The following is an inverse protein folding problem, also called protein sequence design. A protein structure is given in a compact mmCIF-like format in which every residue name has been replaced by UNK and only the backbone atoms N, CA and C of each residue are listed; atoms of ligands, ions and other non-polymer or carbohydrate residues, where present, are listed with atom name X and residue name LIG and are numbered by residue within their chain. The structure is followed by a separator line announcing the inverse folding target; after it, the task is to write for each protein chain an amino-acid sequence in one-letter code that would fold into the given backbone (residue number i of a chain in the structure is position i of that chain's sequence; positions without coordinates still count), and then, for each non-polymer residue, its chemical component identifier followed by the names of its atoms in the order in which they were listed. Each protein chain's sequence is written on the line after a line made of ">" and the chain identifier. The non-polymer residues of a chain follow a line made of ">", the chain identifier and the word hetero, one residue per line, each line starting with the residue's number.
data_IF_647101403406
#
_entry.id   IF_647101403406
#
_cell.length_a   1.000
_cell.length_b   1.000
_cell.length_c   1.000
_cell.angle_alpha   90.00
_cell.angle_beta   90.00
_cell.angle_gamma   90.00
#
_symmetry.space_group_name_H-M   'P 1'
#
loop_
_entity.id
_entity.type
_entity.pdbx_description
1 polymer ?
#
# COMPACT_ATOMS: atom_id res chain seq x y z
N UNK A 1 -16.05 -5.46 28.34
CA UNK A 1 -16.53 -5.06 26.71
C UNK A 1 -17.74 -5.36 26.22
N UNK A 2 -18.06 -4.31 25.79
CA UNK A 2 -19.71 -4.25 24.92
C UNK A 2 -19.40 -5.27 23.58
N UNK A 3 -20.14 -5.90 23.38
CA UNK A 3 -20.35 -6.78 21.64
C UNK A 3 -20.44 -5.55 20.71
N UNK A 4 -20.75 -4.09 20.68
CA UNK A 4 -20.65 -3.18 19.79
C UNK A 4 -19.23 -2.63 19.78
N UNK A 5 -18.37 -2.60 20.62
CA UNK A 5 -17.38 -2.42 20.34
C UNK A 5 -16.01 -3.47 19.90
N UNK A 6 -16.02 -4.51 20.13
CA UNK A 6 -15.53 -5.99 19.16
C UNK A 6 -16.07 -6.00 17.66
N UNK A 7 -17.21 -5.55 17.66
CA UNK A 7 -17.31 -5.34 15.91
C UNK A 7 -16.72 -3.91 15.46
N UNK A 8 -16.69 -3.29 16.02
CA UNK A 8 -15.86 -1.98 15.47
C UNK A 8 -14.19 -2.07 15.07
N UNK A 9 -13.54 -2.96 16.44
CA UNK A 9 -12.53 -3.37 16.15
C UNK A 9 -12.52 -4.28 14.56
N UNK A 10 -12.94 -5.14 14.95
CA UNK A 10 -12.50 -6.18 13.24
C UNK A 10 -13.15 -5.43 12.30
N UNK A 11 -13.98 -4.35 11.81
CA UNK A 11 -14.18 -3.90 10.77
C UNK A 11 -13.47 -2.92 10.43
N UNK A 12 -12.26 -2.27 11.61
CA UNK A 12 -11.46 -1.47 11.55
C UNK A 12 -10.23 -2.38 11.08
N UNK A 13 -9.64 -3.40 11.77
CA UNK A 13 -9.04 -4.35 11.09
C UNK A 13 -8.66 -4.64 9.15
N UNK A 14 -10.33 -5.04 9.06
CA UNK A 14 -10.45 -5.68 7.90
C UNK A 14 -10.35 -4.17 7.15
N UNK A 15 -10.74 -3.00 7.52
CA UNK A 15 -10.74 -1.66 5.86
C UNK A 15 -9.16 -1.92 6.30
N UNK A 16 -8.27 -1.69 7.18
CA UNK A 16 -7.08 -1.46 7.20
C UNK A 16 -6.02 -2.70 6.50
N UNK A 17 -6.46 -3.98 6.31
CA UNK A 17 -5.92 -5.01 5.53
C UNK A 17 -6.46 -4.47 4.44
N UNK A 18 -7.80 -4.16 3.58
CA UNK A 18 -8.21 -4.02 2.72
C UNK A 18 -7.44 -2.52 1.79
N UNK A 19 -7.34 -1.35 2.67
CA UNK A 19 -6.16 -0.78 2.43
C UNK A 19 -4.90 -0.80 1.67
N UNK A 20 -4.13 -1.91 2.79
CA UNK A 20 -2.91 -2.05 2.76
C UNK A 20 -2.78 -2.96 1.12
N UNK A 21 -3.62 -3.83 1.05
CA UNK A 21 -3.78 -4.30 -0.23
C UNK A 21 -3.57 -3.28 -1.38
N UNK A 22 -4.37 -2.48 -1.14
CA UNK A 22 -4.66 -1.30 -2.64
C UNK A 22 -3.73 -0.68 -3.29
N UNK A 23 -2.55 -0.09 -1.39
CA UNK A 23 -1.61 0.21 -1.47
C UNK A 23 -0.24 -0.48 -2.39
N UNK A 24 -0.64 -1.85 -2.00
CA UNK A 24 0.43 -2.57 -2.64
C UNK A 24 0.08 -2.44 -3.83
N UNK A 25 -1.08 -3.14 -4.42
CA UNK A 25 -1.56 -3.03 -6.17
C UNK A 25 -1.10 -1.65 -6.40
N UNK A 26 -1.27 -0.47 -6.07
CA UNK A 26 -0.94 0.62 -6.54
C UNK A 26 0.49 0.70 -6.67
N UNK A 27 0.80 0.54 -5.58
CA UNK A 27 2.63 0.66 -5.63
C UNK A 27 3.32 0.35 -6.67
N UNK A 28 2.66 -1.35 -6.90
CA UNK A 28 3.63 -1.58 -7.83
C UNK A 28 3.33 -1.55 -9.28
N UNK A 29 2.17 -1.35 -10.09
CA UNK A 29 1.65 -0.52 -10.92
C UNK A 29 2.67 1.16 -11.13
N UNK A 30 2.40 1.26 -10.06
CA UNK A 30 2.84 2.74 -10.38
C UNK A 30 4.53 3.16 -10.89
N UNK A 31 5.57 1.49 -10.07
CA UNK A 31 6.28 1.25 -9.73
C UNK A 31 6.85 0.64 -11.26
N UNK A 32 6.10 -0.09 -11.64
CA UNK A 32 6.12 -0.68 -13.18
C UNK A 32 6.29 0.33 -14.21
N UNK A 33 5.00 0.86 -14.29
CA UNK A 33 4.77 1.92 -15.31
C UNK A 33 5.66 2.99 -15.13
N UNK A 34 6.43 2.93 -13.93
CA UNK A 34 7.71 4.15 -14.24
C UNK A 34 8.96 4.24 -14.68
N UNK A 35 9.35 2.50 -14.67
CA UNK A 35 10.48 2.00 -15.13
C UNK A 35 10.21 1.87 -16.32
N UNK A 36 8.99 0.95 -16.84
CA UNK A 36 9.08 1.56 -18.64
C UNK A 36 9.40 2.63 -19.06
N UNK A 37 8.56 3.69 -18.60
CA UNK A 37 8.73 5.46 -18.96
C UNK A 37 9.97 6.07 -18.57
N UNK A 38 10.50 5.42 -18.10
CA UNK A 38 12.12 5.91 -17.39
C UNK A 38 12.42 6.88 -17.98
N UNK A 39 12.75 6.68 -19.18
CA UNK A 39 13.58 7.19 -20.30
C UNK A 39 13.15 8.44 -20.92
N UNK A 40 11.89 8.14 -20.90
CA UNK A 40 10.48 9.38 -21.05
C UNK A 40 10.94 10.89 -19.78
N UNK A 41 10.56 10.14 -18.82
CA UNK A 41 10.32 10.70 -17.96
C UNK A 41 11.49 11.13 -17.19
N UNK A 42 12.69 10.90 -17.53
CA UNK A 42 13.93 11.26 -17.02
C UNK A 42 14.01 11.21 -15.34
N UNK A 43 13.98 12.21 -14.79
CA UNK A 43 14.55 12.23 -13.20
C UNK A 43 13.38 12.34 -12.58
N UNK A 44 12.26 12.60 -12.85
CA UNK A 44 10.53 11.94 -12.11
C UNK A 44 10.13 10.62 -12.36
N UNK A 45 10.72 10.21 -13.48
CA UNK A 45 10.88 8.65 -13.56
C UNK A 45 11.26 7.71 -12.55
N UNK A 46 12.45 8.22 -12.23
CA UNK A 46 13.27 7.68 -10.89
C UNK A 46 12.59 8.02 -9.20
N UNK A 47 11.72 9.29 -8.96
CA UNK A 47 11.22 9.41 -8.40
C UNK A 47 9.41 8.98 -8.08
N UNK A 48 9.01 8.46 -9.05
CA UNK A 48 8.24 7.96 -8.97
C UNK A 48 8.01 6.29 -9.13
N UNK A 49 9.44 5.84 -9.69
CA UNK A 49 9.70 4.77 -9.04
C UNK A 49 9.88 4.39 -7.51
N UNK A 50 10.62 5.16 -7.32
CA UNK A 50 11.10 4.97 -5.37
C UNK A 50 9.46 5.32 -4.70
N UNK A 51 8.75 5.91 -5.27
CA UNK A 51 7.70 6.77 -4.86
C UNK A 51 6.80 5.34 -4.82
N UNK A 52 6.70 4.37 -5.65
CA UNK A 52 6.24 3.39 -5.98
C UNK A 52 6.67 1.97 -4.95
N UNK A 53 7.77 1.98 -5.21
CA UNK A 53 8.10 0.90 -4.22
C UNK A 53 8.20 1.58 -2.47
N UNK A 54 8.03 2.74 -1.94
CA UNK A 54 7.73 2.60 -0.57
C UNK A 54 6.42 2.97 -0.52
N UNK A 55 5.21 2.64 -1.55
CA UNK A 55 4.16 2.47 -1.51
C UNK A 55 3.56 0.58 -1.30
N UNK A 56 4.54 0.20 -1.56
CA UNK A 56 4.62 -1.42 -2.14
C UNK A 56 4.96 -1.70 -0.28
N UNK A 57 6.03 -1.22 0.22
CA UNK A 57 6.58 -0.95 1.53
C UNK A 57 5.33 -1.03 2.47
N UNK A 58 4.34 -0.03 2.25
CA UNK A 58 3.63 0.31 3.08
C UNK A 58 2.80 -0.40 2.91
N UNK A 59 1.97 -0.69 1.95
CA UNK A 59 0.87 -1.81 1.91
C UNK A 59 1.35 -2.72 2.58
N UNK A 60 2.43 -3.54 2.58
CA UNK A 60 3.18 -4.79 3.03
C UNK A 60 3.16 -4.96 4.95
N UNK A 61 3.66 -3.32 5.39
CA UNK A 61 3.79 -3.80 6.60
C UNK A 61 1.76 -3.23 7.16
N UNK A 62 1.50 -2.87 6.14
CA UNK A 62 0.15 -2.59 6.92
C UNK A 62 -1.09 -4.13 6.93
N UNK A 63 -0.35 -4.69 5.95
CA UNK A 63 -0.79 -6.10 5.79
C UNK A 63 -0.40 -7.39 7.00
N UNK A 64 1.10 -6.71 7.22
CA UNK A 64 1.55 -7.64 8.27
C UNK A 64 0.85 -6.60 9.80
N UNK A 65 0.54 -5.85 9.97
CA UNK A 65 0.94 -5.09 11.37
C UNK A 65 -0.92 -5.50 11.45
N UNK A 66 -1.00 -6.10 12.84
CA UNK A 66 -1.97 -6.98 13.48
C UNK A 66 -2.14 -8.06 12.96
N UNK A 67 -1.45 -8.81 12.87
CA UNK A 67 -1.45 -10.02 13.02
C UNK A 67 -1.64 -10.99 13.54
N UNK A 68 -1.19 -10.69 15.16
CA UNK A 68 -1.36 -10.62 16.34
C UNK A 68 -2.13 -10.37 17.30
#
# INVERSE_FOLDING_TARGET
>A
MSREREGAILSLIFVEKFLGFMLLILGVVLAHQSVIYVDSLGTFGLIFVATGVIMVLLGLLMLIAKTE
#
